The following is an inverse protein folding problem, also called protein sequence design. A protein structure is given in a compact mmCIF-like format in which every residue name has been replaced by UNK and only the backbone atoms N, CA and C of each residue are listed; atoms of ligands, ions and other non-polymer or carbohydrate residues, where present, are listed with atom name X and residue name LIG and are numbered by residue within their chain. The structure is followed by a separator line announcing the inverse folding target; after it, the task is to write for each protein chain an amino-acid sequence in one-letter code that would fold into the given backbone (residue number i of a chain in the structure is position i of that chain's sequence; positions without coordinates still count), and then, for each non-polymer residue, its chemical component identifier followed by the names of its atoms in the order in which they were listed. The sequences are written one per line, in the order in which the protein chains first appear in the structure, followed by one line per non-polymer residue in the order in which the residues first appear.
data_IF_676128360794
#
_entry.id   IF_676128360794
#
_cell.length_a   1.000
_cell.length_b   1.000
_cell.length_c   1.000
_cell.angle_alpha   90.00
_cell.angle_beta   90.00
_cell.angle_gamma   90.00
#
_symmetry.space_group_name_H-M   'P 1'
#
loop_
_entity.id
_entity.type
_entity.pdbx_description
1 polymer ?
#
# COMPACT_ATOMS: atom_id res chain seq x y z
N UNK A 1 15.68 -4.82 -5.71
CA UNK A 1 14.24 -5.13 -5.54
C UNK A 1 13.81 -5.02 -7.21
N UNK A 2 13.37 -6.27 -8.03
CA UNK A 2 13.23 -6.25 -9.05
C UNK A 2 11.56 -5.16 -9.48
N UNK A 3 11.66 -5.22 -10.68
CA UNK A 3 10.73 -4.57 -10.77
C UNK A 3 9.65 -5.08 -11.58
N UNK A 4 8.14 -4.40 -11.46
CA UNK A 4 7.24 -5.38 -12.29
C UNK A 4 7.29 -4.53 -13.72
N UNK A 5 6.26 -5.87 -14.34
CA UNK A 5 6.44 -6.15 -16.00
C UNK A 5 5.78 -4.05 -16.65
N UNK A 6 6.61 -3.47 -16.91
CA UNK A 6 5.57 -2.02 -17.38
C UNK A 6 4.63 -2.22 -18.39
N UNK A 7 4.07 -3.28 -19.00
CA UNK A 7 3.19 -3.34 -19.67
C UNK A 7 2.19 -3.41 -18.63
N UNK A 8 2.16 -3.71 -17.14
CA UNK A 8 1.18 -3.50 -16.06
C UNK A 8 0.36 -2.38 -15.88
N UNK A 9 1.19 -1.14 -16.20
CA UNK A 9 0.46 0.20 -16.12
C UNK A 9 -0.59 0.41 -16.93
N UNK A 10 -1.82 0.39 -17.54
CA UNK A 10 -2.91 -0.06 -17.86
C UNK A 10 -3.60 0.45 -17.53
N UNK A 11 -5.27 0.77 -18.18
CA UNK A 11 -6.36 0.59 -17.33
C UNK A 11 -6.43 -0.30 -16.71
N UNK A 12 -7.05 -0.42 -15.46
CA UNK A 12 -7.39 -1.56 -14.03
C UNK A 12 -6.29 -1.78 -14.04
N UNK A 13 -5.06 -1.52 -14.11
CA UNK A 13 -3.50 -2.08 -13.92
C UNK A 13 -2.90 -1.50 -12.57
N UNK A 14 -1.96 -0.98 -12.39
CA UNK A 14 -0.91 -1.02 -11.42
C UNK A 14 -1.06 0.42 -11.39
N UNK A 15 -1.20 1.58 -10.43
CA UNK A 15 -0.96 3.40 -10.71
C UNK A 15 0.62 3.97 -10.69
N UNK A 16 0.56 4.38 -11.70
CA UNK A 16 1.99 5.02 -11.52
C UNK A 16 2.49 6.00 -10.42
N UNK A 17 3.55 5.95 -9.77
CA UNK A 17 4.45 6.53 -8.63
C UNK A 17 5.71 6.59 -8.71
N UNK A 18 6.38 8.28 -8.56
CA UNK A 18 7.08 8.59 -8.30
C UNK A 18 7.96 8.66 -6.87
N UNK A 19 8.90 8.36 -6.84
CA UNK A 19 9.77 8.93 -5.55
C UNK A 19 9.09 10.55 -5.76
N UNK A 20 9.09 10.91 -4.04
CA UNK A 20 8.49 12.67 -3.68
C UNK A 20 7.35 12.72 -4.67
N UNK A 21 6.18 11.81 -4.91
CA UNK A 21 4.81 11.91 -5.10
C UNK A 21 4.23 12.23 -3.78
N UNK A 22 3.21 12.87 -3.41
CA UNK A 22 2.71 12.98 -2.16
C UNK A 22 1.25 12.51 -2.35
N UNK A 23 0.79 11.19 -2.03
CA UNK A 23 -0.28 10.24 -1.97
C UNK A 23 -1.38 11.03 -0.41
N UNK A 24 -2.56 11.04 -0.91
CA UNK A 24 -3.57 12.04 0.11
C UNK A 24 -2.68 12.96 0.62
N UNK A 25 -2.58 13.82 -0.34
CA UNK A 25 -1.84 14.82 1.00
C UNK A 25 -1.15 14.63 1.81
N UNK A 26 -1.15 13.39 2.74
CA UNK A 26 -0.64 13.40 3.35
C UNK A 26 0.84 12.05 3.66
N UNK A 27 0.97 11.30 2.76
CA UNK A 27 1.87 10.39 2.84
C UNK A 27 3.60 10.55 0.96
N UNK A 28 4.16 11.03 1.72
CA UNK A 28 5.50 11.85 0.61
C UNK A 28 5.99 9.82 -0.04
N UNK A 29 6.06 9.89 -0.82
CA UNK A 29 6.92 8.41 -1.48
C UNK A 29 8.42 8.31 -1.04
N UNK A 30 8.94 7.43 -0.57
CA UNK A 30 10.53 7.34 -0.58
C UNK A 30 11.11 6.49 -0.92
N UNK A 31 10.85 5.28 -1.14
CA UNK A 31 11.30 4.24 -1.80
C UNK A 31 10.22 3.35 -1.88
N UNK A 32 10.46 2.34 -3.20
CA UNK A 32 9.75 1.01 -3.39
C UNK A 32 10.23 0.14 -2.32
N UNK A 33 9.00 -0.80 -1.58
CA UNK A 33 9.42 -1.53 -0.62
C UNK A 33 9.48 -2.77 -1.41
N UNK A 34 8.46 -3.46 -2.60
CA UNK A 34 8.34 -4.33 -3.24
C UNK A 34 7.30 -4.66 -3.69
N UNK A 35 6.85 -5.36 -4.98
CA UNK A 35 5.51 -5.58 -5.83
C UNK A 35 4.85 -7.36 -5.96
N UNK A 36 4.13 -7.22 -6.07
CA UNK A 36 3.74 -8.46 -6.36
C UNK A 36 1.94 -8.52 -7.47
N UNK A 37 1.41 -9.21 -7.66
CA UNK A 37 0.41 -9.82 -8.72
C UNK A 37 -0.72 -8.62 -8.70
N UNK A 38 -0.92 -8.25 -7.36
CA UNK A 38 -2.16 -7.39 -6.90
C UNK A 38 -2.03 -5.67 -6.67
N UNK A 39 -0.64 -5.49 -6.58
CA UNK A 39 0.05 -4.35 -5.59
C UNK A 39 1.27 -3.80 -5.81
N UNK A 40 1.57 -2.68 -5.49
CA UNK A 40 3.30 -2.26 -4.99
C UNK A 40 2.84 -1.79 -4.04
N UNK A 41 3.96 -1.84 -3.17
CA UNK A 41 4.06 -1.14 -1.56
C UNK A 41 4.93 -0.57 -1.78
N UNK A 42 4.90 1.02 -0.91
CA UNK A 42 5.96 2.07 -1.12
C UNK A 42 6.38 2.39 0.50
N UNK A 43 7.26 2.86 0.51
CA UNK A 43 7.71 3.40 2.11
C UNK A 43 7.52 5.13 1.87
N UNK A 44 6.33 5.37 3.02
CA UNK A 44 6.02 6.68 2.52
C UNK A 44 6.18 7.33 3.90
N UNK A 45 6.08 8.70 4.30
CA UNK A 45 6.80 9.81 5.36
C UNK A 45 5.77 10.15 5.23
N UNK A 46 4.83 9.99 6.40
CA UNK A 46 3.68 11.33 6.67
C UNK A 46 4.56 12.88 6.89
N UNK A 47 3.44 13.45 6.15
CA UNK A 47 3.42 15.30 6.20
C UNK A 47 3.38 15.78 7.60
N UNK A 48 4.48 16.46 8.57
CA UNK A 48 4.15 16.74 9.59
C UNK A 48 5.27 16.88 10.52
N UNK A 49 5.13 17.79 11.35
CA UNK A 49 6.12 18.37 12.28
C UNK A 49 7.13 16.66 12.66
N UNK A 50 6.80 16.01 12.77
CA UNK A 50 7.28 14.92 13.46
C UNK A 50 7.34 13.61 12.33
N UNK A 51 7.94 13.63 11.71
CA UNK A 51 7.99 12.36 10.32
C UNK A 51 7.93 10.88 11.23
N UNK A 52 6.90 10.18 10.82
CA UNK A 52 6.68 9.06 10.59
C UNK A 52 6.49 8.40 9.28
N UNK A 53 7.23 6.63 9.83
CA UNK A 53 7.23 5.86 8.41
C UNK A 53 6.26 5.04 8.57
N UNK A 54 5.49 4.88 7.06
CA UNK A 54 4.51 3.44 6.78
C UNK A 54 4.74 3.02 5.30
N UNK A 55 4.25 1.58 5.83
CA UNK A 55 4.38 0.93 4.14
C UNK A 55 2.78 1.41 3.58
N UNK A 56 2.75 2.06 2.63
CA UNK A 56 1.64 2.40 1.72
C UNK A 56 1.49 0.99 0.73
N UNK A 57 0.71 0.47 0.65
CA UNK A 57 0.24 -0.72 -0.51
C UNK A 57 -0.74 0.00 -1.42
N UNK A 58 -0.45 -0.18 -2.70
CA UNK A 58 -1.64 0.54 -3.64
C UNK A 58 -1.74 -0.86 -4.53
N UNK A 59 -3.37 -0.78 -4.70
CA UNK A 59 -4.11 -2.25 -5.21
C UNK A 59 -3.59 -2.07 -6.57
N UNK A 60 -3.90 -2.73 -7.35
CA UNK A 60 -3.98 -2.54 -8.88
C UNK A 60 -5.47 -1.90 -9.00
N UNK A 61 -6.13 -0.95 -10.26
CA UNK A 61 -7.12 -0.64 -10.06
C UNK A 61 -8.65 -1.64 -10.65
N UNK A 62 -8.64 -2.75 -10.88
CA UNK A 62 -9.66 -4.05 -11.40
C UNK A 62 -9.88 -4.58 -9.72
N UNK A 63 -9.46 -3.94 -8.91
CA UNK A 63 -9.39 -4.80 -7.81
C UNK A 63 -10.70 -3.55 -7.08
N UNK A 64 -12.01 -3.80 -7.34
CA UNK A 64 -13.01 -2.77 -7.17
C UNK A 64 -13.69 -3.16 -5.56
N UNK A 65 -13.75 -4.20 -4.98
CA UNK A 65 -14.16 -4.70 -3.72
C UNK A 65 -13.21 -5.82 -3.46
N UNK A 66 -12.31 -5.30 -2.73
CA UNK A 66 -11.28 -6.18 -1.99
C UNK A 66 -11.19 -6.73 -0.98
N UNK A 67 -12.13 -7.36 -0.95
CA UNK A 67 -11.81 -8.86 0.33
C UNK A 67 -10.96 -8.88 1.81
N UNK A 68 -9.44 -8.58 1.30
CA UNK A 68 -8.30 -8.01 1.76
C UNK A 68 -8.78 -6.94 3.00
N UNK A 69 -9.41 -5.39 2.31
CA UNK A 69 -9.84 -4.24 3.23
C UNK A 69 -10.71 -4.60 4.10
N UNK A 70 -12.13 -5.83 3.55
CA UNK A 70 -13.22 -5.80 5.01
C UNK A 70 -12.73 -6.47 5.88
N UNK A 71 -11.97 -7.88 5.57
CA UNK A 71 -11.13 -8.56 6.62
C UNK A 71 -10.62 -8.02 7.47
N UNK A 72 -9.47 -6.75 7.29
CA UNK A 72 -8.65 -6.43 7.70
C UNK A 72 -9.44 -4.95 8.72
N UNK A 73 -10.57 -4.48 8.44
CA UNK A 73 -10.86 -3.64 9.23
C UNK A 73 -11.95 -4.32 10.08
N UNK A 74 -12.69 -5.28 9.53
CA UNK A 74 -13.38 -6.47 10.65
C UNK A 74 -12.54 -7.25 11.50
N UNK A 75 -11.34 -7.15 11.79
CA UNK A 75 -10.37 -7.59 12.43
C UNK A 75 -9.95 -6.56 13.60
N UNK A 76 -9.64 -5.47 12.80
CA UNK A 76 -9.52 -4.08 14.10
C UNK A 76 -10.36 -4.02 14.52
N UNK A 77 -11.79 -4.13 14.38
CA UNK A 77 -12.98 -4.22 14.93
C UNK A 77 -13.36 -4.86 16.32
N UNK A 78 -13.03 -6.08 15.70
CA UNK A 78 -13.50 -7.49 16.52
C UNK A 78 -12.98 -8.43 17.40
N UNK A 79 -11.40 -8.02 17.44
CA UNK A 79 -9.91 -8.43 18.29
C UNK A 79 -9.20 -6.99 19.11
N UNK A 80 -9.20 -6.17 18.05
CA UNK A 80 -8.19 -5.28 18.36
C UNK A 80 -7.31 -5.39 17.91
N UNK A 81 -5.96 -4.51 17.61
CA UNK A 81 -4.68 -4.79 17.56
C UNK A 81 -3.82 -5.70 18.50
N UNK A 82 -3.48 -6.63 17.83
CA UNK A 82 -2.11 -7.31 18.97
C UNK A 82 -1.13 -7.61 18.34
N UNK A 83 0.05 -7.54 19.09
CA UNK A 83 1.34 -7.55 19.03
C UNK A 83 1.87 -8.20 17.72
N UNK A 84 1.19 -9.56 17.41
CA UNK A 84 2.05 -10.50 16.43
C UNK A 84 1.27 -10.29 15.21
N UNK A 85 0.41 -9.64 15.09
CA UNK A 85 -0.67 -9.25 13.84
C UNK A 85 -0.53 -7.88 13.41
N UNK A 86 0.00 -7.37 12.14
CA UNK A 86 0.03 -6.55 11.61
C UNK A 86 -1.37 -5.84 11.53
N UNK A 87 -1.82 -4.67 11.80
CA UNK A 87 -2.53 -3.85 11.92
C UNK A 87 -2.71 -3.11 10.38
N UNK A 88 -4.40 -3.18 10.10
CA UNK A 88 -4.70 -1.94 9.26
C UNK A 88 -4.41 -0.70 9.92
N UNK A 89 -3.67 0.19 9.47
CA UNK A 89 -3.69 2.27 10.30
C UNK A 89 -4.60 2.54 9.50
N UNK A 90 -4.62 2.91 8.09
CA UNK A 90 -5.58 3.40 7.36
C UNK A 90 -6.15 2.72 6.06
N UNK A 91 -7.13 3.22 5.32
CA UNK A 91 -7.80 2.81 3.88
C UNK A 91 -8.43 3.61 3.60
N UNK A 92 -8.22 3.70 2.38
CA UNK A 92 -8.55 5.29 1.72
C UNK A 92 -8.22 5.22 0.22
N UNK A 93 -9.06 5.77 -0.66
CA UNK A 93 -8.78 5.46 -2.14
C UNK A 93 -7.85 6.72 -3.00
N UNK A 94 -7.53 6.38 -3.97
CA UNK A 94 -6.76 7.42 -4.79
C UNK A 94 -7.28 7.15 -6.28
N UNK A 95 -7.87 8.38 -7.07
CA UNK A 95 -8.31 8.31 -8.56
C UNK A 95 -6.63 8.54 -9.44
N UNK A 96 -6.33 8.16 -10.04
CA UNK A 96 -5.16 7.62 -10.97
C UNK A 96 -5.63 7.58 -12.36
N UNK A 97 -4.93 7.57 -13.54
CA UNK A 97 -5.13 7.93 -15.42
C UNK A 97 -5.49 6.09 -15.32
N UNK A 98 -5.17 5.56 -14.67
CA UNK A 98 -5.70 3.60 -14.55
C UNK A 98 -7.05 3.55 -13.78
N UNK A 99 -7.83 4.31 -13.19
CA UNK A 99 -9.08 4.60 -12.35
C UNK A 99 -8.46 4.45 -11.20
N UNK A 100 -9.84 4.27 -10.09
CA UNK A 100 -9.66 4.43 -8.87
C UNK A 100 -8.56 3.25 -8.05
N UNK A 101 -7.77 3.24 -7.24
CA UNK A 101 -7.50 2.71 -6.82
C UNK A 101 -7.98 2.34 -4.66
N UNK A 102 -7.64 1.26 -4.43
CA UNK A 102 -7.53 0.87 -3.13
C UNK A 102 -5.97 1.14 -2.19
N UNK A 103 -6.04 2.14 -1.51
CA UNK A 103 -4.85 2.65 -0.68
C UNK A 103 -4.49 1.43 0.98
N UNK A 104 -3.59 1.01 1.32
CA UNK A 104 -3.87 0.48 2.65
C UNK A 104 -2.49 0.80 2.98
N UNK A 105 -2.52 1.65 4.44
CA UNK A 105 -1.47 1.79 5.52
C UNK A 105 -0.98 0.89 6.84
N UNK A 106 0.23 0.73 6.71
CA UNK A 106 0.47 -0.44 7.24
C UNK A 106 1.70 0.08 8.51
N UNK A 107 1.88 -0.17 9.76
CA UNK A 107 3.59 -0.11 9.86
C UNK A 107 4.82 -0.83 9.00
N UNK A 108 5.93 -0.04 9.07
CA UNK A 108 7.34 -0.35 8.31
C UNK A 108 7.56 -1.52 8.99
N UNK A 109 7.69 -3.03 8.26
CA UNK A 109 8.15 -4.21 9.00
C UNK A 109 9.82 -4.24 8.63
N UNK A 110 10.24 -5.62 9.06
CA UNK A 110 11.60 -5.90 8.40
C UNK A 110 11.49 -6.64 7.79
N UNK A 111 11.79 -7.27 7.04
CA UNK A 111 12.13 -8.69 5.92
C UNK A 111 11.28 -10.16 6.21
N UNK A 112 10.61 -10.66 5.16
CA UNK A 112 10.30 -11.47 5.46
C UNK A 112 10.93 -12.87 5.86
N UNK A 113 10.13 -13.77 6.89
CA UNK A 113 11.12 -15.00 7.23
C UNK A 113 11.74 -15.62 5.85
N UNK A 114 10.60 -16.12 5.17
CA UNK A 114 11.00 -16.66 3.68
C UNK A 114 11.43 -16.16 2.72
N UNK A 115 12.62 -15.96 2.55
CA UNK A 115 13.17 -15.25 1.36
C UNK A 115 13.22 -16.33 0.09
N UNK A 116 11.87 -15.84 -0.44
CA UNK A 116 12.14 -16.57 -1.74
C UNK A 116 12.54 -16.17 -3.19
N UNK A 117 13.99 -17.19 -3.25
CA UNK A 117 14.61 -17.40 -4.27
C UNK A 117 14.14 -18.12 -5.55
#
# INVERSE_FOLDING_TARGET
IEAEGVDKYVPGGFHPVNIGDVIDQRYEVMHKLGYGGLSIVWLVRSCGDTPSYFALKILRADIANPNEVNMLKHLGETAGPHQNVVALLDAFKISGPNSEHHCLVFPVLGPALRNDV
#
